data_IF_689626270068
#
_entry.id   IF_689626270068
#
_cell.length_a   1.000
_cell.length_b   1.000
_cell.length_c   1.000
_cell.angle_alpha   90.00
_cell.angle_beta   90.00
_cell.angle_gamma   90.00
#
_symmetry.space_group_name_H-M   'P 1'
#
loop_
_entity.id
_entity.type
_entity.pdbx_description
1 polymer ?
#
# COMPACT_ATOMS: atom_id res chain seq x y z
N UNK A 1 62.17 -16.19 14.48
CA UNK A 1 60.81 -14.90 13.83
C UNK A 1 59.80 -15.87 13.43
N UNK A 2 58.81 -16.05 14.37
CA UNK A 2 57.56 -16.89 13.46
C UNK A 2 56.57 -15.44 13.46
N UNK A 3 56.15 -15.16 12.23
CA UNK A 3 54.86 -14.87 11.88
C UNK A 3 54.02 -15.35 12.21
N UNK A 4 53.12 -15.07 13.36
CA UNK A 4 51.32 -15.50 12.93
C UNK A 4 50.87 -14.49 12.35
N UNK A 5 50.23 -15.10 10.84
CA UNK A 5 49.17 -14.16 10.12
C UNK A 5 47.83 -14.74 10.91
N UNK A 6 47.17 -13.61 11.39
CA UNK A 6 45.92 -13.44 11.78
C UNK A 6 44.83 -13.21 10.66
N UNK A 7 44.62 -14.25 10.59
CA UNK A 7 43.14 -14.53 9.05
C UNK A 7 41.94 -13.60 9.61
N UNK A 8 41.60 -12.51 9.12
CA UNK A 8 40.00 -11.90 9.65
C UNK A 8 39.13 -12.39 8.84
N UNK A 9 38.60 -13.47 9.74
CA UNK A 9 37.54 -13.90 8.76
C UNK A 9 35.91 -12.91 8.76
N UNK A 10 36.29 -11.99 7.87
CA UNK A 10 35.02 -10.98 7.88
C UNK A 10 33.70 -11.93 7.74
N UNK A 11 32.88 -12.02 8.75
CA UNK A 11 31.40 -12.30 8.52
C UNK A 11 30.44 -11.08 8.15
N UNK A 12 30.39 -11.67 6.56
CA UNK A 12 28.61 -10.88 6.23
C UNK A 12 27.91 -11.01 6.75
N UNK A 13 27.90 -10.02 8.04
CA UNK A 13 26.06 -10.60 8.62
C UNK A 13 25.29 -9.67 7.55
N UNK A 14 24.45 -10.70 7.05
CA UNK A 14 23.00 -10.24 6.42
C UNK A 14 22.28 -9.26 6.70
N UNK A 15 22.03 -8.27 6.79
CA UNK A 15 21.65 -6.78 6.77
C UNK A 15 20.00 -7.88 6.58
N UNK A 16 19.13 -7.78 7.63
CA UNK A 16 18.08 -8.56 7.37
C UNK A 16 16.75 -7.07 7.08
N UNK A 17 16.17 -7.17 5.48
CA UNK A 17 15.64 -5.96 5.42
C UNK A 17 14.36 -5.93 6.15
N UNK A 18 14.15 -4.90 6.41
CA UNK A 18 12.96 -4.04 7.88
C UNK A 18 11.93 -4.59 7.10
N UNK A 19 10.83 -5.02 7.86
CA UNK A 19 9.57 -5.03 7.43
C UNK A 19 8.97 -3.53 7.11
N UNK A 20 8.45 -3.72 5.84
CA UNK A 20 7.33 -2.72 5.22
C UNK A 20 6.31 -1.95 5.99
N UNK A 21 6.59 -0.80 6.38
CA UNK A 21 5.92 -0.11 6.81
C UNK A 21 4.53 0.13 6.08
N UNK A 22 3.26 -0.39 6.48
CA UNK A 22 2.00 0.29 5.86
C UNK A 22 1.33 1.57 5.65
N UNK A 23 0.81 2.37 4.98
CA UNK A 23 0.57 3.68 4.93
C UNK A 23 -0.92 3.45 4.78
N UNK A 24 -1.51 4.18 5.46
CA UNK A 24 -3.37 4.18 5.08
C UNK A 24 -3.61 5.09 3.72
N UNK A 25 -4.48 4.89 3.14
CA UNK A 25 -4.91 6.09 2.15
C UNK A 25 -4.77 7.33 2.80
N UNK A 26 -5.57 7.71 3.56
CA UNK A 26 -5.71 9.20 4.42
C UNK A 26 -3.62 9.57 5.15
N UNK A 27 -3.27 8.76 5.04
CA UNK A 27 -2.07 9.13 5.23
C UNK A 27 -0.96 9.71 4.23
N UNK A 28 -1.45 8.44 3.23
CA UNK A 28 -0.90 8.84 1.66
C UNK A 28 -1.20 10.22 1.24
N UNK A 29 -2.89 10.32 0.77
CA UNK A 29 -3.44 11.90 0.77
C UNK A 29 -3.59 12.78 1.29
N UNK A 30 -2.64 12.75 2.41
CA UNK A 30 -2.55 14.13 3.24
C UNK A 30 -1.27 14.85 3.57
N UNK A 31 -0.35 13.89 2.59
CA UNK A 31 1.10 14.41 2.15
C UNK A 31 0.98 13.64 0.81
N UNK A 32 0.65 13.84 -0.23
CA UNK A 32 1.41 13.81 -1.71
C UNK A 32 2.06 13.39 -1.84
N UNK A 33 3.11 14.79 -1.74
CA UNK A 33 4.25 15.18 -1.82
C UNK A 33 5.30 14.25 -1.54
N UNK A 34 5.04 14.16 -0.19
CA UNK A 34 6.17 12.61 0.58
C UNK A 34 5.89 11.54 -0.28
N UNK A 35 5.30 11.31 -0.74
CA UNK A 35 5.16 10.00 -1.28
C UNK A 35 4.93 9.68 -2.78
N UNK A 36 4.47 10.71 -3.55
CA UNK A 36 5.29 10.91 -5.21
C UNK A 36 6.14 10.17 -5.69
N UNK A 37 6.07 9.04 -6.68
CA UNK A 37 6.90 8.14 -7.07
C UNK A 37 7.82 7.62 -6.25
N UNK A 38 7.41 7.07 -4.86
CA UNK A 38 7.80 6.53 -3.78
C UNK A 38 7.14 4.83 -4.11
N UNK A 39 7.37 3.47 -3.78
CA UNK A 39 7.14 2.54 -3.53
C UNK A 39 6.74 2.64 -1.79
N UNK A 40 5.17 2.44 -1.98
CA UNK A 40 4.58 2.09 -0.20
C UNK A 40 3.63 0.94 -0.36
N UNK A 41 3.58 0.16 0.68
CA UNK A 41 2.64 -0.31 1.41
C UNK A 41 1.31 0.21 1.31
N UNK A 42 0.40 0.77 0.53
CA UNK A 42 -0.94 1.07 0.77
C UNK A 42 -2.09 0.32 1.70
N UNK A 43 -2.93 0.39 2.89
CA UNK A 43 -3.50 0.24 3.45
C UNK A 43 -5.06 0.89 3.08
N UNK A 44 -6.17 0.17 2.81
CA UNK A 44 -7.40 0.29 2.82
C UNK A 44 -8.44 -0.11 2.55
N UNK A 45 -9.64 -0.10 2.45
CA UNK A 45 -11.02 -0.48 1.54
C UNK A 45 -10.37 -0.83 0.14
N UNK A 46 -10.21 -2.13 -0.05
CA UNK A 46 -10.24 -2.28 -1.44
C UNK A 46 -11.85 -2.62 -1.67
N UNK A 47 -12.11 -1.48 -3.01
CA UNK A 47 -13.23 -1.96 -3.56
C UNK A 47 -12.90 -1.90 -5.66
N UNK A 48 -13.70 -2.78 -6.02
CA UNK A 48 -13.90 -2.47 -7.59
C UNK A 48 -14.66 -2.49 -8.01
N UNK A 49 -15.19 -2.12 -9.09
CA UNK A 49 -16.30 -2.36 -10.32
C UNK A 49 -15.83 -2.22 -11.73
N UNK A 50 -16.46 -2.15 -12.67
CA UNK A 50 -16.59 -2.61 -14.09
C UNK A 50 -15.52 -1.75 -14.82
N UNK A 51 -15.31 -0.52 -13.99
CA UNK A 51 -14.91 0.28 -14.28
C UNK A 51 -13.23 0.92 -13.79
N UNK A 52 -12.94 -0.02 -13.14
CA UNK A 52 -11.78 -0.16 -12.23
C UNK A 52 -11.68 -0.01 -10.95
N UNK A 53 -10.53 -0.31 -10.35
CA UNK A 53 -10.22 -1.05 -8.48
C UNK A 53 -9.79 -0.11 -7.99
N UNK A 54 -9.75 0.52 -6.58
CA UNK A 54 -9.04 1.59 -5.77
C UNK A 54 -9.27 0.87 -4.42
N UNK A 55 -8.07 1.71 -3.59
CA UNK A 55 -8.30 1.37 -2.21
C UNK A 55 -8.95 3.20 -1.81
N UNK A 56 -10.04 3.06 -0.42
CA UNK A 56 -10.69 3.90 -0.27
C UNK A 56 -10.36 3.49 1.42
N UNK A 57 -10.94 4.95 1.99
CA UNK A 57 -10.94 5.28 3.20
C UNK A 57 -11.61 6.48 3.64
N UNK A 58 -12.76 6.33 4.53
CA UNK A 58 -13.37 7.52 4.72
C UNK A 58 -12.69 8.28 6.10
N UNK A 59 -13.14 9.64 6.10
CA UNK A 59 -13.25 10.48 7.23
C UNK A 59 -11.41 11.39 7.08
N UNK A 60 -10.84 10.85 6.10
CA UNK A 60 -9.76 11.90 5.41
C UNK A 60 -9.93 13.26 6.02
N UNK A 61 -8.63 14.03 6.77
CA UNK A 61 -9.00 15.49 7.32
C UNK A 61 -9.18 16.57 6.61
N UNK A 62 -8.95 16.04 5.17
CA UNK A 62 -8.80 16.91 4.10
C UNK A 62 -10.30 17.47 3.33
N UNK A 63 -10.75 18.78 3.25
CA UNK A 63 -11.79 19.39 2.60
C UNK A 63 -11.76 18.97 1.05
N UNK A 64 -11.40 18.15 0.75
CA UNK A 64 -10.97 18.15 -0.80
C UNK A 64 -12.55 17.31 -1.41
N UNK A 65 -12.58 17.70 -2.53
CA UNK A 65 -14.26 17.38 -3.49
C UNK A 65 -13.81 16.38 -4.24
N UNK A 66 -12.50 15.82 -4.10
CA UNK A 66 -12.42 14.94 -4.69
C UNK A 66 -12.29 13.65 -3.50
N UNK A 67 -12.67 12.15 -3.76
CA UNK A 67 -13.15 11.38 -3.20
C UNK A 67 -12.09 10.65 -2.33
N UNK A 68 -11.85 10.34 -1.37
CA UNK A 68 -10.53 9.81 -0.28
C UNK A 68 -10.20 8.31 -0.84
N UNK A 69 -9.80 8.10 -1.84
CA UNK A 69 -9.58 6.92 -2.21
C UNK A 69 -7.97 7.30 -3.20
N UNK A 70 -7.21 5.77 -3.63
CA UNK A 70 -6.05 5.52 -4.51
C UNK A 70 -6.82 4.59 -5.21
N UNK A 71 -6.43 4.79 -6.73
CA UNK A 71 -6.70 4.00 -8.25
C UNK A 71 -5.88 3.06 -7.94
N UNK A 72 -5.74 1.61 -8.22
CA UNK A 72 -5.54 0.87 -8.65
C UNK A 72 -4.47 0.44 -10.21
N UNK A 73 -3.63 1.12 -10.44
CA UNK A 73 -3.57 1.03 -12.06
C UNK A 73 -1.97 -0.24 -12.04
N UNK A 74 -2.69 -1.00 -12.49
CA UNK A 74 -1.42 -2.25 -12.99
C UNK A 74 -0.45 -2.03 -14.45
N UNK A 75 0.83 -1.79 -13.91
CA UNK A 75 2.01 -1.93 -14.93
C UNK A 75 2.91 -3.08 -14.89
N UNK A 76 3.03 -3.94 -15.56
CA UNK A 76 3.99 -5.23 -15.89
C UNK A 76 5.28 -4.97 -15.84
N UNK A 77 5.37 -3.82 -16.42
CA UNK A 77 6.94 -3.45 -16.69
C UNK A 77 7.75 -2.12 -15.66
N UNK A 78 6.80 -1.42 -15.43
CA UNK A 78 7.22 -0.41 -14.55
C UNK A 78 6.75 0.13 -13.23
N UNK A 79 5.87 -0.98 -12.71
CA UNK A 79 5.75 -1.23 -11.38
C UNK A 79 6.61 -1.58 -10.56
N UNK A 80 6.94 -1.32 -9.09
CA UNK A 80 7.58 -1.40 -8.41
C UNK A 80 8.21 -3.01 -8.25
N UNK A 81 8.83 -3.83 -8.42
CA UNK A 81 8.79 -5.35 -7.40
C UNK A 81 9.07 -5.17 -6.02
N UNK A 82 8.06 -5.94 -5.21
CA UNK A 82 8.61 -6.20 -3.94
C UNK A 82 9.56 -6.39 -3.32
N UNK A 83 10.22 -5.77 -2.20
CA UNK A 83 11.27 -6.43 -1.90
C UNK A 83 11.97 -8.21 -1.86
N UNK A 84 12.48 -8.59 -1.78
CA UNK A 84 13.24 -10.22 -1.89
C UNK A 84 12.23 -10.85 -0.61
N UNK A 85 12.16 -10.42 0.78
CA UNK A 85 11.95 -10.61 1.80
C UNK A 85 10.63 -9.85 2.30
N UNK A 86 9.87 -9.49 1.16
CA UNK A 86 8.55 -9.05 1.53
C UNK A 86 7.84 -9.02 3.04
N UNK A 87 7.94 -8.53 3.90
CA UNK A 87 7.87 -8.51 5.43
C UNK A 87 7.10 -7.39 5.98
N UNK A 88 5.65 -7.13 5.75
CA UNK A 88 4.85 -6.46 6.74
C UNK A 88 4.98 -5.73 7.85
N UNK A 89 5.27 -4.74 8.53
CA UNK A 89 5.54 -4.25 10.00
C UNK A 89 4.45 -4.75 10.67
N UNK A 90 4.23 -5.92 11.09
CA UNK A 90 2.61 -6.91 11.64
C UNK A 90 1.84 -5.36 12.58
N UNK A 91 2.83 -5.08 13.43
CA UNK A 91 1.96 -4.34 14.65
C UNK A 91 1.64 -2.97 14.24
N UNK A 92 2.80 -2.44 13.41
CA UNK A 92 1.53 -1.10 12.88
C UNK A 92 0.39 -1.56 11.82
N UNK A 93 0.32 -2.80 10.86
CA UNK A 93 -0.58 -3.27 10.15
C UNK A 93 -2.04 -3.07 10.74
N UNK A 94 -1.66 -4.00 12.28
CA UNK A 94 -3.02 -3.99 13.41
C UNK A 94 -3.57 -2.69 13.71
N UNK A 95 -2.67 -1.89 14.44
CA UNK A 95 -3.09 -0.55 14.95
C UNK A 95 -4.03 0.09 13.73
N UNK A 96 -2.87 0.24 12.59
CA UNK A 96 -3.82 1.00 11.57
C UNK A 96 -4.91 0.75 10.88
N UNK A 97 -4.92 -0.99 10.96
CA UNK A 97 -6.08 -1.37 10.74
C UNK A 97 -7.48 -1.05 11.51
N UNK A 98 -7.08 -1.59 13.18
CA UNK A 98 -8.53 -1.26 14.22
C UNK A 98 -8.44 0.25 13.38
N UNK A 99 -7.87 1.53 13.20
CA UNK A 99 -8.02 2.70 13.60
C UNK A 99 -8.95 3.00 11.96
N UNK A 100 -8.60 2.30 10.86
CA UNK A 100 -8.99 2.58 9.97
C UNK A 100 -10.84 2.03 9.83
N UNK A 101 -10.83 0.78 10.65
CA UNK A 101 -12.58 0.05 10.44
C UNK A 101 -12.85 0.92 11.95
N UNK A 102 -12.54 1.92 12.65
CA UNK A 102 -13.20 3.21 13.56
C UNK A 102 -13.84 4.18 12.44
N UNK A 103 -13.64 4.62 11.33
CA UNK A 103 -14.33 5.42 10.24
C UNK A 103 -14.82 4.64 9.16
N UNK A 104 -14.31 3.94 8.53
CA UNK A 104 -14.00 3.00 7.31
C UNK A 104 -15.35 1.87 7.25
N UNK A 105 -16.72 2.01 6.64
CA UNK A 105 -17.09 0.56 6.56
C UNK A 105 -16.83 -0.48 5.35
N UNK A 106 -16.99 -1.99 5.22
CA UNK A 106 -17.20 -2.16 3.84
C UNK A 106 -18.31 -2.22 3.90
N UNK A 107 -18.59 -2.08 2.80
CA UNK A 107 -20.08 -1.81 1.82
C UNK A 107 -20.25 -3.19 1.66
N UNK A 108 -21.63 -3.42 2.52
CA UNK A 108 -22.85 -4.56 2.59
C UNK A 108 -23.72 -4.74 1.39
N UNK A 109 -23.33 -4.80 0.26
CA UNK A 109 -24.71 -5.03 -0.96
C UNK A 109 -25.44 -6.01 -0.16
N UNK A 110 -26.92 -5.45 -0.06
CA UNK A 110 -28.39 -5.84 -0.02
C UNK A 110 -28.54 -7.10 -0.76
N UNK A 111 -27.81 -7.42 -2.36
CA UNK A 111 -27.85 -8.29 -2.97
C UNK A 111 -26.79 -8.07 -3.83
N UNK A 112 -26.11 -9.20 -3.51
CA UNK A 112 -24.29 -9.42 -4.39
C UNK A 112 -23.49 -10.47 -2.88
N UNK A 113 -22.09 -10.46 -3.61
CA UNK A 113 -21.61 -11.62 -2.56
C UNK A 113 -20.80 -10.49 -1.53
N UNK A 114 -20.20 -10.50 -0.18
CA UNK A 114 -20.19 -10.08 0.35
C UNK A 114 -18.63 -9.45 0.41
N UNK A 115 -17.67 -10.42 -0.17
CA UNK A 115 -16.54 -10.36 -0.94
C UNK A 115 -16.28 -8.79 -1.66
N UNK A 116 -17.27 -8.41 -2.34
CA UNK A 116 -17.15 -6.81 -2.94
C UNK A 116 -15.97 -6.27 -2.19
N UNK A 117 -16.61 -5.55 -1.16
CA UNK A 117 -15.38 -4.57 -0.83
C UNK A 117 -14.74 -5.38 0.87
N UNK A 118 -13.18 -5.33 0.39
CA UNK A 118 -12.22 -6.33 1.38
C UNK A 118 -11.33 -5.20 2.13
N UNK A 119 -10.58 -5.27 3.52
CA UNK A 119 -9.52 -5.05 3.88
C UNK A 119 -8.44 -5.18 2.82
N UNK A 120 -7.30 -4.79 2.34
CA UNK A 120 -6.23 -4.87 1.75
C UNK A 120 -4.95 -4.23 1.99
N UNK A 121 -4.03 -4.60 1.83
CA UNK A 121 -2.44 -3.87 1.58
C UNK A 121 -2.30 -4.30 0.44
N UNK A 122 -1.79 -3.24 -0.45
CA UNK A 122 -1.26 -3.03 -1.78
C UNK A 122 0.10 -2.68 -2.20
N UNK A 123 1.01 -3.04 -2.69
CA UNK A 123 2.52 -2.86 -2.93
C UNK A 123 2.39 -1.97 -3.95
N UNK A 124 2.83 -0.62 -4.24
CA UNK A 124 2.67 -0.25 -5.11
C UNK A 124 3.39 1.40 -5.14
N UNK A 125 3.77 2.14 -5.88
CA UNK A 125 4.44 3.64 -6.42
C UNK A 125 2.97 4.44 -6.63
N UNK A 126 3.35 5.36 -6.22
CA UNK A 126 2.32 6.03 -5.60
C UNK A 126 2.60 7.32 -7.08
N UNK A 127 1.63 7.49 -7.56
CA UNK A 127 1.70 8.52 -9.05
C UNK A 127 0.29 9.35 -8.88
N UNK A 128 1.03 10.74 -9.04
CA UNK A 128 -0.56 11.97 -9.43
C UNK A 128 -1.39 11.32 -10.35
N UNK A 129 -2.42 11.13 -10.27
CA UNK A 129 -3.70 11.25 -11.30
C UNK A 129 -3.96 12.44 -12.25
N UNK A 130 -3.78 12.49 -13.47
CA UNK A 130 -3.94 13.18 -14.30
C UNK A 130 -5.58 13.12 -15.13
N UNK A 131 -5.86 14.36 -15.38
CA UNK A 131 -7.00 14.46 -16.76
C UNK A 131 -7.84 14.44 -15.78
N UNK A 132 -9.10 13.12 -16.58
CA UNK A 132 -10.36 13.35 -16.13
C UNK A 132 -10.33 12.00 -14.38
N UNK A 133 -9.43 11.14 -14.97
CA UNK A 133 -9.21 10.11 -13.66
C UNK A 133 -8.93 10.81 -12.13
N UNK A 134 -8.57 12.35 -12.15
CA UNK A 134 -8.04 12.69 -11.36
C UNK A 134 -9.52 13.13 -10.19
N UNK A 135 -10.77 13.14 -11.00
CA UNK A 135 -11.97 13.69 -9.99
C UNK A 135 -12.27 12.22 -9.79
N UNK A 136 -12.16 11.25 -9.93
CA UNK A 136 -12.77 10.05 -9.15
C UNK A 136 -11.38 9.69 -7.95
N UNK A 137 -10.18 10.12 -7.98
CA UNK A 137 -8.99 9.74 -7.16
C UNK A 137 -8.11 10.34 -7.37
N UNK A 138 -7.21 11.20 -6.50
CA UNK A 138 -6.39 11.90 -6.93
C UNK A 138 -5.25 11.50 -7.37
N UNK A 139 -5.00 10.27 -6.61
CA UNK A 139 -3.61 9.29 -6.98
C UNK A 139 -3.89 7.88 -8.11
N UNK A 140 -2.88 7.46 -8.34
CA UNK A 140 -2.53 5.96 -8.81
C UNK A 140 -1.47 5.48 -7.82
N UNK A 141 -2.00 4.51 -7.52
CA UNK A 141 -0.75 3.63 -7.10
C UNK A 141 -0.38 2.35 -8.21
N UNK A 142 0.54 2.59 -8.79
CA UNK A 142 1.42 1.81 -9.84
C UNK A 142 1.59 0.60 -9.39
N UNK A 143 1.23 -0.61 -9.52
CA UNK A 143 1.57 -2.30 -8.65
C UNK A 143 1.76 -2.90 -10.22
N UNK A 144 2.98 -3.92 -9.61
CA UNK A 144 3.05 -5.23 -10.87
C UNK A 144 2.25 -5.87 -10.94
N UNK A 145 1.89 -6.46 -11.78
CA UNK A 145 0.96 -7.70 -12.34
C UNK A 145 1.54 -8.70 -10.92
N UNK A 146 2.29 -8.98 -11.25
CA UNK A 146 2.84 -10.23 -9.89
C UNK A 146 2.78 -9.79 -8.55
N UNK A 147 2.78 -8.12 -8.36
CA UNK A 147 2.90 -7.43 -7.13
C UNK A 147 2.06 -8.23 -6.05
N UNK A 148 2.16 -7.36 -5.19
CA UNK A 148 1.79 -7.43 -3.74
C UNK A 148 0.41 -7.08 -3.04
N UNK A 149 -0.54 -7.90 -3.25
CA UNK A 149 -1.90 -7.68 -3.22
C UNK A 149 -2.59 -8.59 -2.04
N UNK A 150 -2.53 -7.99 -0.53
CA UNK A 150 -3.07 -8.86 0.32
C UNK A 150 -4.23 -8.65 1.08
N UNK A 151 -5.41 -9.56 0.70
CA UNK A 151 -6.31 -9.39 1.53
C UNK A 151 -6.19 -9.59 3.22
N UNK A 152 -6.76 -8.59 3.74
CA UNK A 152 -6.81 -9.27 5.47
C UNK A 152 -7.93 -9.61 5.86
N UNK A 153 -8.07 -10.75 7.17
CA UNK A 153 -9.49 -10.80 7.46
C UNK A 153 -10.26 -10.24 7.92
N UNK A 154 -11.63 -10.11 7.90
CA UNK A 154 -12.87 -9.37 8.45
C UNK A 154 -12.50 -9.34 10.22
#
# INVERSE_FOLDING_TARGET
MLRLAFALVAASATCAESPVMPFTVCEILRDKAMYEGKPVAALGRYSFRQDGRWLGEQGCQDNSTVPPAIWLTEDGNEGPRPPENFELDGIALSHKLADVRKRTSLAKFRFGSPDYDRWAVVYGRVVSRQGEGAKRAALDLVFRGDGVIIFLNQ
#
